data_IF_659599286757
#
_entry.id   IF_659599286757
#
_cell.length_a   1.000
_cell.length_b   1.000
_cell.length_c   1.000
_cell.angle_alpha   90.00
_cell.angle_beta   90.00
_cell.angle_gamma   90.00
#
_symmetry.space_group_name_H-M   'P 1'
#
loop_
_entity.id
_entity.type
_entity.pdbx_description
1 polymer ?
#
# COMPACT_ATOMS: atom_id res chain seq x y z
N UNK A 1 11.62 -24.96 42.51
CA UNK A 1 12.84 -24.20 43.69
C UNK A 1 11.36 -23.71 44.27
N UNK A 2 11.14 -24.21 45.59
CA UNK A 2 10.74 -23.43 46.51
C UNK A 2 9.09 -22.41 46.58
N UNK A 3 8.16 -22.69 46.80
CA UNK A 3 7.46 -22.81 48.27
C UNK A 3 7.60 -21.52 48.70
N UNK A 4 6.23 -21.12 49.49
CA UNK A 4 5.35 -21.61 50.34
C UNK A 4 3.93 -20.98 50.66
N UNK A 5 3.22 -21.07 51.07
CA UNK A 5 1.97 -21.50 51.98
C UNK A 5 1.89 -20.33 53.00
N UNK A 6 1.15 -20.23 53.52
CA UNK A 6 -0.12 -21.08 54.65
C UNK A 6 -1.31 -20.29 54.75
N UNK A 7 -2.32 -20.45 54.84
CA UNK A 7 -3.37 -20.65 56.17
C UNK A 7 -4.00 -19.44 56.25
N UNK A 8 -5.43 -19.76 56.56
CA UNK A 8 -6.55 -19.78 56.87
C UNK A 8 -6.56 -19.87 58.69
N UNK A 9 -7.64 -19.03 59.07
CA UNK A 9 -8.12 -19.42 60.49
C UNK A 9 -9.23 -18.63 59.94
N UNK A 10 -10.06 -19.79 60.78
CA UNK A 10 -11.94 -19.97 61.06
C UNK A 10 -12.06 -19.52 62.63
N UNK A 11 -13.14 -18.97 63.13
CA UNK A 11 -13.59 -19.27 64.02
C UNK A 11 -15.41 -18.53 63.99
N UNK A 12 -16.02 -19.26 64.70
CA UNK A 12 -17.74 -19.38 64.62
C UNK A 12 -17.82 -18.73 66.25
N UNK A 13 -18.93 -18.62 66.89
CA UNK A 13 -19.84 -18.03 66.80
C UNK A 13 -20.41 -17.85 68.53
N UNK A 14 -20.93 -16.49 68.87
CA UNK A 14 -21.46 -16.31 70.49
C UNK A 14 -23.00 -16.10 70.41
N UNK A 15 -23.81 -16.98 70.51
CA UNK A 15 -25.21 -17.12 71.02
C UNK A 15 -24.83 -16.35 72.39
N UNK A 16 -25.51 -15.70 72.57
CA UNK A 16 -26.19 -15.39 73.75
C UNK A 16 -27.86 -14.92 73.78
N UNK A 17 -28.96 -15.92 74.48
CA UNK A 17 -29.97 -15.55 75.02
C UNK A 17 -30.41 -14.70 76.22
N UNK A 18 -31.13 -13.62 75.82
CA UNK A 18 -31.34 -12.97 77.07
C UNK A 18 -33.03 -12.55 77.39
N UNK A 19 -33.47 -12.56 78.32
CA UNK A 19 -35.05 -12.85 79.07
C UNK A 19 -35.57 -12.19 78.32
N UNK A 20 -36.92 -12.28 78.96
CA UNK A 20 -38.13 -11.27 79.01
C UNK A 20 -38.34 -10.61 80.08
N UNK A 21 -38.37 -8.86 80.01
CA UNK A 21 -38.95 -8.29 80.82
C UNK A 21 -40.60 -7.51 80.61
N UNK A 22 -41.43 -8.02 81.67
CA UNK A 22 -42.71 -7.68 81.61
C UNK A 22 -42.80 -5.69 81.68
N UNK A 23 -43.16 -4.79 81.28
CA UNK A 23 -43.13 -3.54 80.93
C UNK A 23 -44.74 -3.32 81.16
N UNK A 24 -45.04 -2.51 81.83
CA UNK A 24 -46.54 -1.65 81.99
C UNK A 24 -47.42 -1.00 81.28
N UNK A 25 -48.81 -0.97 81.52
CA UNK A 25 -49.41 -0.52 80.73
C UNK A 25 -49.75 1.13 81.32
N UNK A 26 -49.60 1.59 80.21
CA UNK A 26 -49.62 3.75 80.42
C UNK A 26 -48.98 4.04 79.34
N UNK A 27 -48.63 4.05 78.01
CA UNK A 27 -48.50 5.41 77.34
C UNK A 27 -49.00 5.55 75.48
N UNK A 28 -50.22 4.85 75.86
CA UNK A 28 -50.42 4.99 74.25
C UNK A 28 -51.46 5.98 73.62
N UNK A 29 -51.51 7.34 74.03
CA UNK A 29 -51.29 8.42 73.53
C UNK A 29 -49.87 9.37 72.84
N UNK A 30 -48.84 8.96 73.22
CA UNK A 30 -47.33 9.12 72.47
C UNK A 30 -46.96 8.75 71.27
N UNK A 31 -47.62 6.93 70.72
CA UNK A 31 -47.16 6.46 70.08
C UNK A 31 -47.71 7.20 68.90
N UNK A 32 -49.26 7.76 68.51
CA UNK A 32 -49.98 7.92 67.45
C UNK A 32 -49.27 9.44 67.08
N UNK A 33 -48.86 10.47 67.81
CA UNK A 33 -47.69 11.65 67.21
C UNK A 33 -46.90 11.26 66.34
N UNK A 34 -46.07 10.06 66.88
CA UNK A 34 -44.62 9.48 66.30
C UNK A 34 -44.82 8.85 65.37
N UNK A 35 -45.84 7.89 65.18
CA UNK A 35 -46.20 7.34 64.23
C UNK A 35 -46.22 8.70 62.89
N UNK A 36 -47.69 9.28 63.10
CA UNK A 36 -47.99 10.48 61.70
C UNK A 36 -46.52 10.78 61.43
N UNK A 37 -45.70 11.42 62.45
CA UNK A 37 -43.99 12.10 62.03
C UNK A 37 -43.56 11.71 61.59
N UNK A 38 -43.29 10.18 61.41
CA UNK A 38 -42.26 8.90 60.89
C UNK A 38 -42.73 8.74 59.48
N UNK A 39 -44.74 8.70 59.50
CA UNK A 39 -44.71 8.12 57.92
C UNK A 39 -44.72 9.66 56.91
N UNK A 40 -44.76 11.24 57.90
CA UNK A 40 -44.46 11.87 56.55
C UNK A 40 -43.37 12.39 56.75
N UNK A 41 -42.45 11.73 57.16
CA UNK A 41 -40.61 11.84 56.99
C UNK A 41 -40.28 10.86 56.05
N UNK A 42 -40.70 9.92 56.35
CA UNK A 42 -40.51 8.99 54.99
C UNK A 42 -41.00 9.23 54.18
N UNK A 43 -42.18 9.81 53.73
CA UNK A 43 -42.99 9.73 52.57
C UNK A 43 -41.83 11.07 51.98
N UNK A 44 -41.64 12.48 52.67
CA UNK A 44 -40.61 13.40 51.79
C UNK A 44 -39.32 12.61 51.84
N UNK A 45 -39.26 12.03 52.29
CA UNK A 45 -37.24 11.10 51.74
C UNK A 45 -37.53 10.53 50.40
N UNK A 46 -38.93 9.33 50.55
CA UNK A 46 -39.18 8.90 49.43
C UNK A 46 -39.61 9.90 47.97
N UNK A 47 -40.56 11.17 48.22
CA UNK A 47 -39.83 11.85 47.01
C UNK A 47 -38.92 12.33 46.84
N UNK A 48 -37.93 12.57 47.15
CA UNK A 48 -36.81 13.13 47.09
C UNK A 48 -35.88 12.29 46.70
N UNK A 49 -35.47 11.35 46.82
CA UNK A 49 -34.74 10.01 46.35
C UNK A 49 -35.41 9.63 45.00
N UNK A 50 -36.89 9.73 44.52
CA UNK A 50 -37.82 9.85 43.01
C UNK A 50 -37.60 10.67 42.51
N UNK A 51 -37.40 12.41 42.87
CA UNK A 51 -37.02 13.41 41.99
C UNK A 51 -35.13 12.89 41.83
N UNK A 52 -34.47 12.80 42.85
CA UNK A 52 -32.81 12.76 42.56
C UNK A 52 -32.87 11.09 41.34
N UNK A 53 -33.48 10.34 41.46
CA UNK A 53 -33.82 9.60 40.65
C UNK A 53 -33.87 9.96 39.28
N UNK A 54 -34.91 10.45 38.99
CA UNK A 54 -35.55 11.13 37.62
C UNK A 54 -34.49 12.09 37.32
N UNK A 55 -33.75 12.60 38.16
CA UNK A 55 -32.71 13.66 37.69
C UNK A 55 -31.03 13.18 36.98
N UNK A 56 -30.62 11.64 37.74
CA UNK A 56 -29.92 10.79 37.51
C UNK A 56 -30.18 10.24 36.04
N UNK A 57 -31.14 9.70 36.04
CA UNK A 57 -32.19 8.87 34.66
C UNK A 57 -32.18 10.21 33.73
N UNK A 58 -32.16 11.52 33.74
CA UNK A 58 -32.24 12.25 32.81
C UNK A 58 -30.96 12.69 32.29
N UNK A 59 -29.72 12.95 33.17
CA UNK A 59 -28.73 13.34 32.68
C UNK A 59 -27.60 11.71 32.45
N UNK A 60 -28.00 10.19 32.73
CA UNK A 60 -27.61 9.59 32.05
C UNK A 60 -28.25 9.36 30.42
N UNK A 61 -29.44 9.83 30.18
CA UNK A 61 -29.89 10.05 29.19
C UNK A 61 -29.54 10.72 27.96
N UNK A 62 -29.21 12.22 28.55
CA UNK A 62 -28.54 12.82 28.02
C UNK A 62 -27.28 13.07 27.73
N UNK A 63 -26.70 11.90 29.03
CA UNK A 63 -25.38 11.86 28.08
C UNK A 63 -25.11 10.48 27.03
N UNK A 64 -25.80 9.83 27.02
CA UNK A 64 -25.68 8.62 26.04
C UNK A 64 -26.34 9.16 24.57
N UNK A 65 -27.22 9.68 24.74
CA UNK A 65 -27.36 10.97 23.35
C UNK A 65 -26.50 11.60 23.11
N UNK A 66 -25.72 12.39 23.59
CA UNK A 66 -24.36 12.83 23.71
C UNK A 66 -23.42 12.48 23.05
N UNK A 67 -23.33 10.82 23.35
CA UNK A 67 -21.91 10.26 23.20
C UNK A 67 -22.34 9.56 21.80
N UNK A 68 -24.11 9.09 21.76
CA UNK A 68 -24.43 8.34 20.19
C UNK A 68 -24.23 9.84 18.88
N UNK A 69 -24.36 10.97 19.73
CA UNK A 69 -24.21 11.94 18.21
C UNK A 69 -22.76 12.35 18.30
N UNK A 70 -21.64 12.66 19.46
CA UNK A 70 -20.17 12.56 19.01
C UNK A 70 -19.88 11.51 18.10
N UNK A 71 -19.89 10.34 18.25
CA UNK A 71 -19.78 9.09 17.83
C UNK A 71 -20.45 9.52 16.59
N UNK A 72 -21.05 9.68 16.00
CA UNK A 72 -22.01 9.88 14.59
C UNK A 72 -21.41 10.91 13.70
N UNK A 73 -20.60 12.27 14.58
CA UNK A 73 -20.14 13.21 14.15
C UNK A 73 -18.70 12.99 13.68
N UNK A 74 -18.44 12.67 14.71
CA UNK A 74 -17.01 11.85 14.71
C UNK A 74 -16.55 11.13 13.10
N UNK A 75 -17.41 9.90 13.41
CA UNK A 75 -16.89 9.03 12.12
C UNK A 75 -17.84 9.77 11.02
N UNK A 76 -18.13 10.55 10.50
CA UNK A 76 -18.56 11.23 9.44
C UNK A 76 -17.96 12.22 9.07
N UNK A 77 -17.28 13.13 10.02
CA UNK A 77 -16.41 14.01 9.98
C UNK A 77 -14.95 13.38 9.25
N UNK A 78 -14.62 12.36 10.76
CA UNK A 78 -13.18 11.39 9.96
C UNK A 78 -13.10 10.69 8.47
N UNK A 79 -14.36 10.07 7.96
CA UNK A 79 -15.06 9.48 6.92
C UNK A 79 -14.39 10.36 5.71
N UNK A 80 -14.87 11.76 6.31
CA UNK A 80 -15.30 12.84 4.84
C UNK A 80 -13.78 13.00 4.92
N UNK A 81 -13.21 13.41 5.80
CA UNK A 81 -12.24 14.62 5.64
C UNK A 81 -10.83 13.26 5.73
N UNK A 82 -10.61 11.93 6.31
CA UNK A 82 -9.55 11.22 6.15
C UNK A 82 -9.85 10.56 4.10
N UNK A 83 -11.01 10.15 3.89
CA UNK A 83 -11.45 9.58 2.79
C UNK A 83 -11.08 10.63 1.17
N UNK A 84 -10.86 12.13 1.23
CA UNK A 84 -10.80 13.13 0.92
C UNK A 84 -9.20 13.39 0.43
N UNK A 85 -8.39 13.13 1.96
CA UNK A 85 -7.37 13.21 2.08
C UNK A 85 -6.43 11.51 1.23
N UNK A 86 -6.65 10.42 1.57
CA UNK A 86 -6.38 9.41 0.89
C UNK A 86 -6.47 9.47 -0.75
N UNK A 87 -7.41 10.27 -0.86
CA UNK A 87 -7.55 10.21 -2.73
C UNK A 87 -6.86 11.09 -2.98
N UNK A 88 -6.84 12.32 -2.67
CA UNK A 88 -5.76 13.17 -3.05
C UNK A 88 -4.47 12.40 -2.91
N UNK A 89 -3.52 11.54 -2.01
CA UNK A 89 -2.91 11.15 -1.78
C UNK A 89 -2.46 9.83 -2.98
N UNK A 90 -3.19 9.55 -3.51
CA UNK A 90 -3.94 7.89 -4.13
C UNK A 90 -3.30 8.79 -5.61
N UNK A 91 -4.45 10.08 -5.96
CA UNK A 91 -3.98 11.26 -7.00
C UNK A 91 -3.08 11.07 -7.40
N UNK A 92 -1.91 11.87 -6.34
CA UNK A 92 -0.36 12.20 -6.27
C UNK A 92 0.18 11.17 -6.97
N UNK A 93 0.41 9.72 -5.92
CA UNK A 93 1.35 8.70 -6.53
C UNK A 93 0.86 8.43 -7.76
N UNK A 94 -0.36 8.17 -8.58
CA UNK A 94 -0.94 8.09 -9.87
C UNK A 94 0.29 8.84 -10.50
N UNK A 95 0.27 10.20 -10.10
CA UNK A 95 0.51 11.16 -11.53
C UNK A 95 2.09 11.11 -11.72
N UNK A 96 2.70 10.73 -9.71
CA UNK A 96 4.35 10.07 -9.62
C UNK A 96 4.27 9.11 -10.43
N UNK A 97 3.87 8.21 -10.81
CA UNK A 97 4.11 6.87 -11.22
C UNK A 97 3.98 7.09 -12.94
N UNK A 98 3.08 8.11 -13.55
CA UNK A 98 2.47 8.14 -14.86
C UNK A 98 3.67 8.63 -15.23
N UNK A 99 4.51 9.70 -14.82
CA UNK A 99 5.74 10.83 -14.83
C UNK A 99 6.73 9.92 -14.81
N UNK A 100 6.87 8.69 -14.15
CA UNK A 100 8.17 7.97 -13.88
C UNK A 100 8.23 7.27 -14.80
N UNK A 101 6.98 6.11 -15.60
CA UNK A 101 7.01 5.80 -16.53
C UNK A 101 7.27 6.25 -18.06
N UNK A 102 6.56 7.32 -17.96
CA UNK A 102 6.43 8.23 -19.02
C UNK A 102 8.05 8.44 -18.90
N UNK A 103 9.26 9.08 -18.20
CA UNK A 103 10.03 9.11 -18.74
C UNK A 103 11.19 7.78 -19.02
N UNK A 104 10.30 6.55 -18.26
CA UNK A 104 11.36 5.42 -19.20
C UNK A 104 10.86 5.38 -20.49
N UNK A 105 9.63 4.95 -20.79
CA UNK A 105 9.05 5.79 -22.41
C UNK A 105 9.79 6.20 -23.24
N UNK A 106 10.44 7.41 -22.82
CA UNK A 106 11.40 8.87 -23.04
C UNK A 106 12.48 8.59 -23.51
N UNK A 107 12.84 7.89 -22.17
CA UNK A 107 14.70 6.96 -22.64
C UNK A 107 15.35 6.31 -23.39
N UNK A 108 13.72 5.41 -23.49
CA UNK A 108 13.79 4.34 -24.37
C UNK A 108 13.41 4.59 -25.92
N UNK A 109 12.74 5.49 -25.76
CA UNK A 109 12.55 6.23 -27.64
C UNK A 109 13.83 7.27 -27.89
N UNK A 110 14.31 7.98 -27.08
CA UNK A 110 15.40 8.24 -27.14
C UNK A 110 16.57 7.35 -27.89
N UNK A 111 17.08 6.38 -27.17
CA UNK A 111 17.92 4.92 -27.39
C UNK A 111 17.13 4.83 -28.66
N UNK A 112 16.03 4.14 -29.04
CA UNK A 112 15.84 3.85 -29.96
C UNK A 112 16.05 4.14 -31.22
N UNK A 113 16.03 5.89 -31.36
CA UNK A 113 16.30 6.55 -32.43
C UNK A 113 17.76 7.19 -32.55
N UNK A 114 18.88 6.75 -31.42
CA UNK A 114 19.89 7.14 -31.57
C UNK A 114 20.87 6.62 -32.22
N UNK A 115 21.18 7.18 -33.28
CA UNK A 115 21.99 6.94 -34.40
C UNK A 115 23.36 6.15 -34.37
N UNK A 116 24.19 6.39 -33.23
CA UNK A 116 25.12 5.77 -32.31
C UNK A 116 24.79 5.09 -32.18
N UNK A 117 24.06 4.30 -31.44
CA UNK A 117 23.75 2.92 -30.81
C UNK A 117 23.60 2.16 -31.92
N UNK A 118 22.42 2.60 -32.76
CA UNK A 118 22.19 1.78 -34.27
C UNK A 118 23.20 1.23 -34.57
N UNK A 119 24.18 2.15 -35.11
CA UNK A 119 25.72 2.13 -35.65
C UNK A 119 26.49 1.02 -35.17
N UNK A 120 26.62 1.27 -33.96
CA UNK A 120 27.33 0.48 -33.12
C UNK A 120 27.02 -1.18 -32.95
N UNK A 121 25.37 -1.23 -32.51
CA UNK A 121 24.81 -2.52 -32.08
C UNK A 121 24.41 -3.76 -33.91
N UNK A 122 24.42 -2.41 -34.66
CA UNK A 122 24.21 -3.15 -36.28
C UNK A 122 25.10 -3.92 -37.07
N UNK A 123 26.38 -3.34 -36.41
CA UNK A 123 27.73 -4.24 -36.85
C UNK A 123 27.97 -3.61 -38.20
N UNK A 124 27.22 -2.43 -38.50
CA UNK A 124 27.87 -2.07 -39.80
C UNK A 124 29.65 -1.43 -39.90
N UNK A 125 30.10 -1.69 -38.83
CA UNK A 125 31.82 -0.99 -39.02
C UNK A 125 31.97 -2.10 -39.59
N UNK A 126 33.25 -1.10 -40.28
CA UNK A 126 34.54 -1.23 -40.99
C UNK A 126 35.95 -2.02 -41.02
N UNK A 127 36.10 -1.50 -39.61
CA UNK A 127 37.24 -1.41 -39.29
C UNK A 127 37.38 -1.71 -37.84
N UNK A 128 38.63 -1.67 -37.15
CA UNK A 128 38.62 -2.42 -35.77
C UNK A 128 38.43 -0.47 -34.95
N UNK A 129 38.99 0.19 -35.81
CA UNK A 129 38.93 2.07 -35.34
C UNK A 129 37.54 2.74 -35.19
N UNK A 130 37.14 2.47 -36.75
CA UNK A 130 35.39 2.34 -36.41
C UNK A 130 34.63 1.93 -35.58
N UNK A 131 34.78 0.66 -35.25
CA UNK A 131 33.87 0.03 -33.86
C UNK A 131 34.18 0.65 -32.61
N UNK A 132 35.56 1.05 -32.61
CA UNK A 132 36.27 1.57 -31.30
C UNK A 132 35.39 3.04 -31.29
N UNK A 133 35.23 3.84 -32.34
CA UNK A 133 35.03 5.25 -32.65
C UNK A 133 33.23 4.98 -31.80
N UNK A 134 32.62 4.35 -33.12
CA UNK A 134 31.13 3.66 -32.69
C UNK A 134 30.96 3.45 -31.19
N UNK A 135 31.86 2.49 -30.49
CA UNK A 135 31.36 2.25 -29.22
C UNK A 135 31.69 3.36 -28.12
N UNK A 136 32.60 4.64 -28.56
CA UNK A 136 32.57 5.65 -27.75
C UNK A 136 31.56 6.62 -27.79
N UNK A 137 30.98 6.76 -28.78
CA UNK A 137 29.74 7.26 -29.32
C UNK A 137 28.12 6.81 -28.92
N UNK A 138 28.19 5.70 -28.75
CA UNK A 138 27.36 4.94 -28.13
C UNK A 138 27.08 5.02 -26.68
N UNK A 139 28.50 4.32 -26.13
CA UNK A 139 28.01 5.03 -25.04
C UNK A 139 27.58 6.51 -24.74
N UNK A 140 28.42 7.60 -24.76
CA UNK A 140 28.21 9.03 -24.97
C UNK A 140 26.82 8.76 -24.74
N UNK A 141 26.08 8.55 -26.33
CA UNK A 141 24.43 8.43 -26.18
C UNK A 141 23.70 7.91 -25.29
N UNK A 142 24.03 6.58 -25.22
CA UNK A 142 22.95 5.87 -24.02
C UNK A 142 23.18 6.93 -22.96
N UNK A 143 24.54 7.06 -22.46
CA UNK A 143 24.74 8.04 -20.80
C UNK A 143 23.33 9.61 -21.00
N UNK A 144 23.67 10.11 -22.48
CA UNK A 144 22.91 11.24 -22.12
C UNK A 144 21.72 11.08 -22.66
N UNK A 145 20.86 9.54 -23.03
CA UNK A 145 19.73 9.26 -22.85
C UNK A 145 18.87 9.47 -21.59
N UNK A 146 19.74 8.91 -21.08
CA UNK A 146 18.95 9.35 -18.84
C UNK A 146 19.08 9.82 -18.72
N UNK A 147 17.64 10.28 -18.28
CA UNK A 147 16.91 11.15 -17.24
C UNK A 147 17.52 11.04 -15.64
N UNK A 148 17.77 11.77 -15.14
CA UNK A 148 18.19 11.81 -13.14
C UNK A 148 16.64 11.28 -12.60
N UNK A 149 15.72 11.08 -13.02
CA UNK A 149 14.52 10.36 -12.27
C UNK A 149 14.77 8.61 -12.44
N UNK A 150 15.72 8.25 -13.33
CA UNK A 150 15.55 6.74 -13.71
C UNK A 150 17.01 6.50 -12.41
N UNK A 151 17.29 6.95 -11.48
CA UNK A 151 18.84 6.48 -10.71
C UNK A 151 18.77 5.57 -10.59
N UNK A 152 18.25 5.21 -9.60
CA UNK A 152 17.51 4.08 -8.85
C UNK A 152 17.52 2.61 -9.83
N UNK A 153 17.45 3.10 -10.44
CA UNK A 153 17.25 1.72 -12.02
C UNK A 153 18.50 1.62 -12.73
N UNK A 154 18.10 0.24 -13.16
CA UNK A 154 19.50 -0.40 -13.95
C UNK A 154 18.72 -0.59 -15.07
N UNK A 155 19.94 0.06 -16.36
CA UNK A 155 19.12 -0.02 -17.93
C UNK A 155 20.66 -0.94 -18.47
N UNK A 156 19.98 -1.59 -19.55
CA UNK A 156 20.71 -2.33 -20.17
C UNK A 156 21.08 -2.43 -21.59
N UNK A 157 21.36 -2.25 -22.63
CA UNK A 157 21.27 -2.13 -24.08
C UNK A 157 21.89 -3.85 -24.33
N UNK A 158 21.57 -4.41 -25.15
CA UNK A 158 21.85 -5.85 -25.54
C UNK A 158 22.17 -6.23 -26.63
N UNK A 159 23.20 -5.87 -27.68
CA UNK A 159 22.82 -6.56 -28.70
C UNK A 159 22.42 -7.88 -29.04
N UNK A 160 21.77 -8.22 -29.95
CA UNK A 160 21.60 -9.57 -30.79
C UNK A 160 22.32 -10.55 -31.05
N UNK A 161 23.38 -10.47 -30.45
CA UNK A 161 24.93 -11.65 -30.26
C UNK A 161 24.80 -11.46 -28.75
N UNK A 162 24.42 -10.98 -28.09
CA UNK A 162 24.67 -10.55 -26.58
C UNK A 162 25.71 -9.92 -25.96
N UNK A 163 26.22 -8.70 -26.90
CA UNK A 163 27.04 -7.85 -25.77
C UNK A 163 26.33 -7.34 -25.21
N UNK A 164 26.63 -6.69 -23.76
CA UNK A 164 25.54 -6.03 -23.25
C UNK A 164 26.65 -4.52 -22.93
N UNK A 165 25.72 -3.28 -22.56
CA UNK A 165 26.60 -2.40 -22.18
C UNK A 165 25.28 -1.43 -20.96
N UNK A 166 25.76 -1.55 -19.73
CA UNK A 166 24.59 -0.63 -18.52
C UNK A 166 25.33 0.03 -18.13
N UNK A 167 24.49 1.12 -17.82
CA UNK A 167 24.22 2.41 -17.55
C UNK A 167 25.26 2.97 -16.19
N UNK A 168 25.08 1.69 -14.95
CA UNK A 168 25.63 2.40 -13.88
C UNK A 168 26.56 1.61 -13.70
N UNK A 169 27.29 0.87 -14.38
CA UNK A 169 28.16 -0.09 -13.82
C UNK A 169 28.37 -1.15 -13.50
N UNK A 170 27.02 -2.00 -13.34
CA UNK A 170 26.47 -2.81 -12.62
C UNK A 170 26.65 -3.88 -13.39
N UNK A 171 26.65 -4.93 -12.88
CA UNK A 171 27.45 -6.52 -13.41
C UNK A 171 26.19 -7.40 -13.35
N UNK A 172 26.17 -8.22 -14.52
CA UNK A 172 24.83 -8.70 -14.46
C UNK A 172 24.96 -10.22 -13.81
N UNK A 173 24.39 -10.88 -13.17
CA UNK A 173 24.48 -12.19 -11.97
C UNK A 173 24.33 -13.20 -12.57
N UNK A 174 23.19 -13.51 -13.80
CA UNK A 174 22.91 -14.37 -14.41
C UNK A 174 23.33 -14.26 -15.96
N UNK A 175 23.35 -15.36 -16.76
CA UNK A 175 23.93 -15.35 -18.16
C UNK A 175 22.58 -14.99 -18.84
N UNK A 176 22.83 -13.91 -19.67
CA UNK A 176 22.48 -13.11 -20.80
C UNK A 176 21.19 -14.07 -21.19
N UNK A 177 21.57 -15.71 -22.14
CA UNK A 177 20.94 -17.12 -22.27
C UNK A 177 19.89 -17.20 -21.49
N UNK A 178 19.58 -17.16 -20.16
CA UNK A 178 18.87 -17.56 -19.15
C UNK A 178 18.07 -16.28 -19.46
N UNK A 179 18.29 -15.18 -18.80
CA UNK A 179 17.34 -14.02 -19.06
C UNK A 179 16.56 -13.98 -19.88
N UNK A 180 17.10 -13.81 -21.60
CA UNK A 180 16.09 -13.88 -22.38
C UNK A 180 15.15 -14.91 -22.50
N UNK A 181 15.46 -16.10 -21.77
CA UNK A 181 14.20 -17.10 -21.35
C UNK A 181 13.05 -16.39 -20.96
N UNK A 182 12.73 -15.16 -20.35
CA UNK A 182 11.74 -14.83 -20.16
C UNK A 182 10.26 -14.39 -21.31
N UNK A 183 9.24 -14.42 -20.74
CA UNK A 183 8.31 -14.12 -21.68
C UNK A 183 8.50 -12.78 -22.37
N UNK A 184 8.26 -12.06 -21.79
CA UNK A 184 8.81 -10.31 -21.48
C UNK A 184 9.24 -10.19 -23.11
N UNK A 185 11.02 -10.90 -23.34
CA UNK A 185 11.50 -10.38 -24.63
C UNK A 185 10.52 -11.12 -26.09
N UNK A 186 9.44 -12.28 -26.09
CA UNK A 186 8.75 -12.64 -27.02
C UNK A 186 7.90 -11.53 -27.56
N UNK A 187 7.26 -11.12 -26.02
CA UNK A 187 6.01 -9.98 -26.26
C UNK A 187 6.75 -8.96 -26.74
N UNK A 188 7.65 -8.30 -25.91
CA UNK A 188 8.44 -6.85 -26.83
C UNK A 188 8.93 -7.02 -28.55
N UNK A 189 9.51 -8.44 -28.87
CA UNK A 189 9.03 -8.82 -30.23
C UNK A 189 8.41 -9.16 -31.30
N UNK A 190 7.00 -9.20 -30.40
CA UNK A 190 5.75 -8.98 -31.26
C UNK A 190 5.24 -7.87 -31.52
N UNK A 191 5.39 -7.32 -30.05
CA UNK A 191 4.85 -5.76 -29.93
C UNK A 191 5.81 -4.78 -30.34
N UNK A 192 5.27 -4.17 -31.58
CA UNK A 192 6.72 -3.35 -32.43
C UNK A 192 6.28 -1.91 -31.70
N UNK A 193 8.25 -1.68 -31.08
CA UNK A 193 8.46 -0.29 -30.67
C UNK A 193 7.76 -0.04 -29.08
N UNK A 194 7.07 -0.68 -28.42
CA UNK A 194 6.26 -0.79 -27.37
C UNK A 194 7.19 -1.75 -26.22
N UNK A 195 7.33 -0.61 -24.94
CA UNK A 195 8.04 -1.11 -23.96
C UNK A 195 7.22 -2.12 -23.29
N UNK A 196 7.67 -4.20 -22.78
CA UNK A 196 6.52 -4.45 -22.39
C UNK A 196 7.45 -4.76 -20.94
N UNK A 197 6.21 -5.03 -20.16
CA UNK A 197 6.67 -5.44 -18.50
C UNK A 197 6.45 -7.06 -17.79
N UNK A 198 7.03 -7.00 -17.47
CA UNK A 198 7.25 -8.40 -16.68
C UNK A 198 7.95 -8.46 -15.06
N UNK A 199 7.03 -8.85 -14.05
CA UNK A 199 7.37 -8.94 -12.64
C UNK A 199 8.20 -10.09 -12.50
N UNK A 200 9.31 -10.07 -12.05
CA UNK A 200 10.40 -11.06 -11.64
C UNK A 200 10.79 -10.71 -10.29
N UNK A 201 10.81 -12.40 -9.62
CA UNK A 201 11.46 -12.35 -8.20
C UNK A 201 12.35 -11.87 -7.31
N UNK A 202 13.62 -11.99 -8.47
CA UNK A 202 14.51 -11.86 -8.32
C UNK A 202 15.48 -11.19 -9.55
N UNK A 203 16.18 -10.06 -9.10
CA UNK A 203 16.88 -9.19 -10.01
C UNK A 203 17.89 -10.38 -10.90
N UNK A 204 18.48 -9.83 -11.33
CA UNK A 204 19.93 -10.20 -12.23
C UNK A 204 21.16 -9.53 -12.46
N UNK A 205 21.24 -8.66 -11.48
CA UNK A 205 22.34 -8.02 -11.47
C UNK A 205 22.65 -7.37 -9.97
N UNK A 206 24.23 -7.49 -10.07
CA UNK A 206 24.36 -7.03 -8.44
C UNK A 206 23.67 -6.27 -7.88
N UNK A 207 23.31 -4.98 -8.33
CA UNK A 207 22.40 -4.13 -7.69
C UNK A 207 21.36 -4.81 -6.79
N UNK A 208 20.61 -5.89 -8.06
CA UNK A 208 18.59 -6.05 -8.28
C UNK A 208 18.74 -7.85 -7.39
N UNK A 209 19.90 -8.48 -7.37
CA UNK A 209 19.96 -9.90 -7.19
C UNK A 209 19.32 -10.25 -6.26
N UNK A 210 19.12 -9.39 -5.04
CA UNK A 210 18.35 -9.75 -3.45
C UNK A 210 16.56 -9.25 -3.70
N UNK A 211 16.26 -8.49 -4.64
CA UNK A 211 14.99 -7.92 -4.51
C UNK A 211 14.55 -8.22 -5.50
N UNK A 212 13.05 -8.43 -5.66
CA UNK A 212 12.06 -8.50 -6.75
C UNK A 212 11.92 -7.25 -7.96
N UNK A 213 11.79 -7.20 -8.76
CA UNK A 213 12.02 -6.23 -10.19
C UNK A 213 10.64 -6.15 -10.79
N UNK A 214 10.57 -4.99 -11.72
CA UNK A 214 9.86 -4.78 -12.68
C UNK A 214 10.86 -4.90 -13.88
N UNK A 215 10.78 -5.96 -14.89
CA UNK A 215 12.00 -6.10 -15.95
C UNK A 215 11.08 -5.61 -16.97
N UNK A 216 11.48 -4.11 -17.78
CA UNK A 216 10.54 -3.67 -19.04
C UNK A 216 11.71 -3.99 -19.65
N UNK A 217 11.30 -4.32 -21.37
CA UNK A 217 12.00 -4.86 -22.38
C UNK A 217 11.31 -4.02 -23.50
N UNK A 218 12.29 -3.19 -24.63
CA UNK A 218 11.97 -2.73 -25.62
C UNK A 218 13.02 -3.42 -26.74
N UNK A 219 12.10 -4.50 -27.59
CA UNK A 219 13.17 -4.25 -28.51
C UNK A 219 13.56 -3.42 -30.04
N UNK A 220 14.86 -3.48 -30.02
CA UNK A 220 15.36 -2.22 -30.31
C UNK A 220 15.84 -2.63 -32.55
N UNK A 221 14.94 -1.63 -33.39
CA UNK A 221 15.04 -2.14 -34.69
C UNK A 221 15.74 -0.55 -35.38
N UNK A 222 16.26 -1.01 -36.41
CA UNK A 222 16.56 0.04 -37.46
C UNK A 222 15.51 0.21 -38.49
N UNK A 223 15.97 1.64 -38.76
CA UNK A 223 15.06 2.27 -40.14
C UNK A 223 13.82 1.07 -40.81
N UNK A 224 15.08 -0.29 -41.03
CA UNK A 224 14.51 -1.34 -42.02
C UNK A 224 13.23 -2.46 -41.29
N UNK A 225 13.10 -1.90 -39.83
CA UNK A 225 12.46 -3.04 -39.00
C UNK A 225 12.99 -3.85 -38.90
N UNK A 226 14.79 -4.46 -39.30
CA UNK A 226 15.46 -5.10 -38.35
C UNK A 226 16.06 -5.00 -37.07
N UNK A 227 15.82 -6.02 -36.22
CA UNK A 227 15.86 -6.32 -34.72
C UNK A 227 17.44 -5.97 -35.02
N UNK A 228 17.94 -5.16 -34.04
CA UNK A 228 19.29 -5.54 -33.70
C UNK A 228 19.96 -5.57 -32.18
N UNK A 229 19.19 -5.16 -31.47
CA UNK A 229 18.93 -5.68 -29.75
C UNK A 229 17.81 -5.38 -29.26
N UNK A 230 18.10 -4.95 -27.91
CA UNK A 230 17.06 -5.09 -26.69
C UNK A 230 17.47 -3.77 -25.88
N UNK A 231 16.52 -2.88 -25.70
CA UNK A 231 16.40 -2.01 -24.27
C UNK A 231 16.47 -3.06 -23.13
N UNK A 232 16.95 -2.79 -22.06
CA UNK A 232 15.95 -3.65 -21.02
C UNK A 232 15.82 -2.51 -19.42
N UNK A 233 15.14 -2.55 -18.67
CA UNK A 233 15.19 -1.86 -17.46
C UNK A 233 14.90 -2.45 -16.62
N UNK A 234 15.71 -2.77 -15.47
CA UNK A 234 15.35 -3.29 -14.26
C UNK A 234 15.01 -2.59 -13.19
N UNK A 235 13.69 -2.09 -12.85
CA UNK A 235 13.25 -1.43 -11.69
C UNK A 235 13.01 -1.99 -10.04
N UNK A 236 13.90 -2.01 -9.20
CA UNK A 236 13.64 -2.51 -7.72
C UNK A 236 12.66 -1.90 -7.51
N UNK A 237 11.96 -3.16 -6.56
CA UNK A 237 10.56 -2.88 -5.78
C UNK A 237 10.99 -2.04 -4.75
N UNK A 238 12.04 -1.26 -4.44
CA UNK A 238 12.43 -0.35 -3.36
C UNK A 238 12.52 1.06 -4.04
N UNK A 239 12.26 1.17 -5.80
CA UNK A 239 12.28 2.54 -6.03
C UNK A 239 10.64 2.63 -5.59
N UNK A 240 9.69 1.81 -6.44
CA UNK A 240 8.67 2.15 -6.19
C UNK A 240 7.77 2.45 -4.80
N UNK A 241 8.62 1.60 -3.64
CA UNK A 241 8.76 2.62 -2.27
C UNK A 241 8.51 3.64 -2.22
N UNK A 242 9.16 4.51 -2.98
CA UNK A 242 9.40 6.22 -3.17
C UNK A 242 8.33 7.03 -2.89
N UNK A 243 7.32 6.28 -4.35
CA UNK A 243 5.88 6.34 -4.53
C UNK A 243 5.20 6.67 -3.68
N UNK A 244 5.07 5.53 -3.02
CA UNK A 244 3.42 5.46 -2.09
C UNK A 244 4.09 5.62 -0.05
N UNK A 245 5.14 5.53 -0.16
CA UNK A 245 5.56 5.73 1.54
C UNK A 245 5.02 6.66 1.97
N UNK A 246 4.62 7.70 1.36
CA UNK A 246 4.26 9.22 2.47
C UNK A 246 2.41 8.93 2.68
N UNK A 247 1.94 8.14 1.99
CA UNK A 247 0.54 7.68 2.10
C UNK A 247 -0.04 6.08 2.75
N UNK A 248 1.26 5.82 3.24
CA UNK A 248 1.43 4.70 4.18
C UNK A 248 1.43 5.13 5.68
N UNK A 249 0.03 3.94 6.31
CA UNK A 249 -0.01 4.72 7.81
C UNK A 249 -0.89 3.50 8.38
N UNK A 250 -0.50 3.48 9.65
CA UNK A 250 -0.82 1.90 10.57
C UNK A 250 -2.50 1.24 9.91
N UNK A 251 -3.17 1.72 9.44
CA UNK A 251 -4.38 1.67 9.12
C UNK A 251 -4.72 1.04 7.58
N UNK A 252 -4.05 1.32 6.46
CA UNK A 252 -4.07 0.95 5.58
C UNK A 252 -2.89 0.42 4.68
N UNK A 253 -2.77 -0.31 3.67
CA UNK A 253 -1.50 -0.75 2.69
C UNK A 253 -2.09 -0.10 1.56
N UNK A 254 -1.12 0.42 0.75
CA UNK A 254 -0.47 0.28 -0.28
C UNK A 254 -0.47 -0.99 -1.42
N UNK A 255 -0.81 -1.09 -2.58
CA UNK A 255 0.02 -1.87 -3.59
C UNK A 255 -0.31 -1.45 -4.81
N UNK A 256 0.84 -1.51 -5.73
CA UNK A 256 1.10 -1.62 -7.05
C UNK A 256 0.69 -3.08 -8.06
N UNK A 257 -0.38 -3.20 -8.74
CA UNK A 257 -0.87 -4.19 -9.32
C UNK A 257 -0.67 -4.01 -10.91
N UNK A 258 -0.22 -4.98 -11.83
CA UNK A 258 -0.16 -5.00 -13.23
C UNK A 258 -1.16 -5.46 -13.86
N UNK A 259 -1.06 -5.14 -14.90
CA UNK A 259 -2.81 -5.89 -15.67
C UNK A 259 -2.95 -6.97 -15.37
N UNK A 260 -2.83 -8.04 -14.82
CA UNK A 260 -3.13 -9.35 -14.68
C UNK A 260 -3.45 -9.52 -13.34
N UNK A 261 -3.38 -8.57 -12.50
CA UNK A 261 -3.79 -8.68 -11.11
C UNK A 261 -2.89 -8.89 -10.31
N UNK A 262 -1.20 -9.16 -10.59
CA UNK A 262 0.04 -9.32 -10.13
C UNK A 262 0.19 -8.13 -9.31
N UNK A 263 0.30 -8.32 -7.04
CA UNK A 263 0.88 -7.28 -6.89
C UNK A 263 2.56 -7.12 -7.02
N UNK A 264 2.76 -6.15 -7.72
CA UNK A 264 4.57 -5.97 -8.10
C UNK A 264 5.11 -5.08 -7.09
N UNK A 265 4.50 -4.44 -6.08
CA UNK A 265 5.11 -3.94 -4.93
C UNK A 265 3.53 -3.39 -3.85
N UNK A 266 4.43 -3.51 -2.77
CA UNK A 266 3.89 -3.55 -1.58
C UNK A 266 3.93 -2.72 -0.74
N UNK A 267 3.19 -2.06 0.47
CA UNK A 267 3.84 -1.31 2.02
C UNK A 267 3.97 -3.03 2.57
N UNK A 268 2.66 -4.24 2.45
CA UNK A 268 3.09 -5.25 2.77
C UNK A 268 4.03 -6.21 1.61
N UNK A 269 5.18 -6.51 2.38
CA UNK A 269 6.49 -7.03 1.62
C UNK A 269 5.66 -8.85 0.94
N UNK A 270 5.30 -9.17 2.06
CA UNK A 270 4.43 -10.56 1.50
C UNK A 270 3.71 -10.99 0.76
N UNK A 271 3.02 -9.61 0.22
CA UNK A 271 2.16 -9.69 -0.91
C UNK A 271 2.58 -9.83 -2.18
N UNK A 272 4.59 -9.27 -2.20
CA UNK A 272 4.51 -9.19 -3.46
C UNK A 272 4.65 -10.46 -4.20
N UNK A 273 4.28 -10.27 -5.81
CA UNK A 273 4.12 -11.43 -6.62
C UNK A 273 2.72 -12.24 -6.84
N UNK A 274 2.44 -12.31 -5.60
CA UNK A 274 1.11 -12.80 -5.47
C UNK A 274 0.03 -12.11 -6.33
N UNK A 275 -1.16 -13.42 -6.62
CA UNK A 275 -1.89 -12.66 -7.86
C UNK A 275 -3.44 -12.74 -6.64
N UNK A 276 -4.06 -11.74 -6.70
CA UNK A 276 -5.27 -11.67 -6.32
C UNK A 276 -6.58 -11.42 -7.13
N UNK A 277 -7.58 -12.54 -7.25
CA UNK A 277 -8.53 -12.72 -8.33
C UNK A 277 -9.27 -11.51 -7.81
N UNK A 278 -9.77 -10.53 -7.20
CA UNK A 278 -10.89 -9.51 -6.98
C UNK A 278 -9.86 -8.20 -7.52
N UNK A 279 -8.49 -7.80 -7.26
CA UNK A 279 -7.76 -6.98 -7.85
C UNK A 279 -8.36 -7.08 -9.19
N UNK A 280 -7.93 -8.46 -9.69
CA UNK A 280 -7.65 -8.66 -10.94
C UNK A 280 -9.05 -8.34 -11.91
N UNK A 281 -10.47 -8.63 -11.46
CA UNK A 281 -11.34 -8.82 -11.84
C UNK A 281 -11.49 -6.91 -12.28
N UNK A 282 -11.50 -5.94 -10.94
CA UNK A 282 -11.10 -4.63 -10.54
C UNK A 282 -10.42 -4.01 -12.15
N UNK A 283 -9.03 -4.77 -12.57
CA UNK A 283 -8.04 -4.02 -13.37
C UNK A 283 -8.63 -4.11 -14.31
N UNK A 284 -9.43 -5.35 -15.10
CA UNK A 284 -9.86 -5.98 -16.29
C UNK A 284 -10.93 -5.04 -16.42
N UNK A 285 -12.14 -4.17 -15.22
CA UNK A 285 -13.69 -3.51 -15.66
C UNK A 285 -12.74 -2.24 -16.32
N UNK A 286 -11.66 -1.60 -15.20
CA UNK A 286 -10.63 -0.21 -15.65
C UNK A 286 -10.33 -0.41 -17.36
N UNK A 287 -10.28 -1.17 -17.26
CA UNK A 287 -9.26 -1.60 -19.03
C UNK A 287 -10.29 -1.39 -19.92
N UNK A 288 -11.42 -1.85 -19.46
CA UNK A 288 -12.62 -2.08 -20.51
C UNK A 288 -12.55 -0.99 -20.63
N UNK A 289 -12.67 0.05 -19.60
CA UNK A 289 -13.48 1.32 -19.70
C UNK A 289 -13.18 2.43 -20.12
N UNK A 290 -11.50 2.41 -20.07
CA UNK A 290 -10.79 3.03 -20.88
C UNK A 290 -10.62 2.56 -22.07
N UNK A 291 -10.34 1.69 -22.82
CA UNK A 291 -10.84 1.01 -24.06
C UNK A 291 -12.02 1.90 -24.64
N UNK A 292 -12.87 1.75 -24.05
CA UNK A 292 -14.37 2.60 -24.24
C UNK A 292 -14.56 3.63 -24.37
N UNK A 293 -13.71 4.10 -23.71
CA UNK A 293 -13.23 5.78 -23.44
C UNK A 293 -12.67 6.25 -25.02
N UNK A 294 -11.69 5.61 -25.20
CA UNK A 294 -10.59 5.79 -26.66
C UNK A 294 -11.41 5.75 -27.76
N UNK A 295 -12.02 4.67 -27.56
CA UNK A 295 -13.26 4.13 -28.84
C UNK A 295 -14.26 5.18 -29.37
N UNK A 296 -14.64 5.81 -28.18
CA UNK A 296 -15.77 6.98 -28.62
C UNK A 296 -15.12 8.34 -28.66
N UNK A 297 -13.87 8.47 -28.25
CA UNK A 297 -13.14 10.07 -28.72
C UNK A 297 -12.88 9.58 -30.24
N UNK A 298 -12.24 8.66 -30.40
CA UNK A 298 -11.46 8.14 -31.81
C UNK A 298 -12.91 8.51 -32.92
N UNK A 299 -14.52 8.46 -32.55
CA UNK A 299 -15.75 8.27 -33.32
C UNK A 299 -16.02 9.92 -33.18
N UNK A 300 -15.53 10.35 -32.64
CA UNK A 300 -15.79 12.03 -32.25
C UNK A 300 -15.36 12.88 -33.03
N UNK A 301 -13.87 12.72 -33.38
CA UNK A 301 -13.38 13.16 -34.52
C UNK A 301 -13.70 13.14 -35.88
#
# INVERSE_FOLDING_TARGET
MNREDEKMHSEKPWNKKIQNKKVPRGKEKIHKRYSIKKGLKERKGSLIIKIMAAIIIGVVLISQINILLVNKFSKDFFSEVYGDSQEKNIEKIQEDLEEFFGSIEKTFDNISTSYDINMYYSGKNSSSVDKFIAMHNMQKSFQNAFESKLSGTTVLLVSKEGEISVNNNDVLTKDWKEIKQNEVFNEARKNNRKLCYSYVDEGFTYATKSSSIILGVKALRDMNNKLYGYGVILIPDSELDNFYRYGENQYNSISIIDSNGMIVSSTDKYQIGETDTELQKITNEMLEKEITVEKMEKNAK
#
